data_IF_654943450134
#
_entry.id   IF_654943450134
#
_cell.length_a   1.000
_cell.length_b   1.000
_cell.length_c   1.000
_cell.angle_alpha   90.00
_cell.angle_beta   90.00
_cell.angle_gamma   90.00
#
_symmetry.space_group_name_H-M   'P 1'
#
loop_
_entity.id
_entity.type
_entity.pdbx_description
1 polymer ?
#
# COMPACT_ATOMS: atom_id res chain seq x y z
N UNK A 1 -29.00 25.78 27.32
CA UNK A 1 -28.00 25.26 27.48
C UNK A 1 -27.87 24.65 25.75
N UNK A 2 -26.69 25.09 25.50
CA UNK A 2 -25.92 24.90 23.69
C UNK A 2 -25.25 23.63 23.91
N UNK A 3 -26.00 22.43 23.33
CA UNK A 3 -25.10 21.60 22.82
C UNK A 3 -24.11 21.70 22.11
N UNK A 4 -22.86 21.68 22.99
CA UNK A 4 -20.78 21.96 22.03
C UNK A 4 -21.18 20.75 20.97
N UNK A 5 -21.02 21.41 20.11
CA UNK A 5 -20.31 20.33 18.88
C UNK A 5 -19.25 19.46 19.48
N UNK A 6 -19.05 18.27 19.38
CA UNK A 6 -17.96 17.64 20.15
C UNK A 6 -17.65 17.47 17.93
N UNK A 7 -16.70 18.06 17.30
CA UNK A 7 -16.35 17.70 16.35
C UNK A 7 -15.78 16.47 16.87
N UNK A 8 -15.41 15.24 16.57
CA UNK A 8 -15.31 13.92 16.04
C UNK A 8 -14.30 14.24 15.09
N UNK A 9 -12.89 14.81 15.13
CA UNK A 9 -11.65 14.79 14.59
C UNK A 9 -11.72 12.96 14.29
N UNK A 10 -12.25 13.15 13.28
CA UNK A 10 -11.66 11.63 12.43
C UNK A 10 -10.24 11.66 12.64
N UNK A 11 -9.83 10.89 13.58
CA UNK A 11 -8.24 10.07 13.68
C UNK A 11 -8.15 9.31 12.17
N UNK A 12 -7.39 10.10 11.49
CA UNK A 12 -6.64 9.08 9.89
C UNK A 12 -6.96 7.89 10.63
N UNK A 13 -7.86 7.24 9.66
CA UNK A 13 -8.06 5.35 9.72
C UNK A 13 -6.58 4.66 9.26
N UNK A 14 -5.78 4.52 10.69
CA UNK A 14 -4.74 4.22 10.44
C UNK A 14 -4.32 3.05 9.32
N UNK A 15 -3.53 3.50 8.43
CA UNK A 15 -3.39 2.72 7.64
C UNK A 15 -2.44 1.61 8.32
N UNK A 16 -3.32 0.19 8.23
CA UNK A 16 -3.42 -1.19 9.06
C UNK A 16 -2.36 -2.16 7.71
N UNK A 17 -1.47 -1.55 6.97
CA UNK A 17 -0.50 -2.29 6.40
C UNK A 17 0.90 -2.17 6.29
N UNK A 18 1.32 -2.73 6.09
CA UNK A 18 3.22 -2.46 6.37
C UNK A 18 3.24 -2.68 4.99
N UNK A 19 3.75 -1.54 3.85
CA UNK A 19 4.62 -2.01 2.53
C UNK A 19 5.54 -1.47 2.06
N UNK A 20 6.27 -1.43 0.88
CA UNK A 20 7.28 -0.50 0.80
C UNK A 20 8.17 -1.11 -0.71
N UNK A 21 9.16 -0.16 -1.01
CA UNK A 21 9.95 -0.64 -2.54
C UNK A 21 11.26 0.05 -1.99
N UNK A 22 12.12 -0.78 -2.13
CA UNK A 22 13.50 -0.21 -2.02
C UNK A 22 14.37 -0.36 -3.16
N UNK A 23 15.17 0.87 -3.42
CA UNK A 23 16.09 0.45 -4.82
C UNK A 23 17.21 -0.10 -4.76
N UNK A 24 17.57 -0.99 -5.07
CA UNK A 24 19.24 -1.44 -4.95
C UNK A 24 19.74 -0.85 -6.44
N UNK A 25 21.33 -1.59 -6.60
CA UNK A 25 21.91 -0.79 -8.10
C UNK A 25 21.06 -1.95 -9.38
N UNK A 26 20.75 -3.20 -9.07
CA UNK A 26 20.26 -4.07 -9.61
C UNK A 26 19.11 -4.41 -10.01
N UNK A 27 18.06 -3.88 -8.99
CA UNK A 27 16.63 -3.57 -9.47
C UNK A 27 16.09 -2.76 -8.20
N UNK A 28 14.51 -2.99 -8.16
CA UNK A 28 13.56 -3.02 -6.81
C UNK A 28 13.16 -4.02 -6.56
N UNK A 29 13.65 -4.13 -4.90
CA UNK A 29 12.73 -4.73 -3.78
C UNK A 29 10.98 -4.28 -3.62
N UNK A 30 10.07 -5.09 -3.64
CA UNK A 30 9.00 -5.00 -3.07
C UNK A 30 8.74 -5.46 -1.93
N UNK A 31 8.04 -5.03 -0.90
CA UNK A 31 7.72 -5.79 0.35
C UNK A 31 6.44 -5.70 0.63
N UNK A 32 5.12 -6.09 0.90
CA UNK A 32 4.33 -6.13 1.66
C UNK A 32 4.15 -7.24 2.84
N UNK A 33 3.18 -6.50 3.90
CA UNK A 33 2.66 -7.90 4.78
C UNK A 33 1.08 -8.28 4.01
N UNK A 34 0.73 -9.22 4.11
CA UNK A 34 -0.57 -10.38 3.56
C UNK A 34 -1.81 -10.20 4.65
N UNK A 35 -1.68 -9.19 5.57
CA UNK A 35 -2.90 -9.39 6.49
C UNK A 35 -4.07 -8.77 5.80
N UNK A 36 -5.50 -9.07 5.81
CA UNK A 36 -6.77 -8.68 5.40
C UNK A 36 -7.30 -8.23 6.76
N UNK A 37 -7.56 -6.90 6.74
CA UNK A 37 -8.70 -6.22 7.99
C UNK A 37 -9.91 -5.74 7.82
N UNK A 38 -10.89 -5.68 8.66
CA UNK A 38 -11.76 -5.39 8.36
C UNK A 38 -12.09 -3.88 9.20
N UNK A 39 -12.10 -2.95 9.48
CA UNK A 39 -12.84 -1.35 10.15
C UNK A 39 -14.41 -1.52 10.01
N UNK A 40 -14.32 -1.26 11.39
CA UNK A 40 -15.68 -1.23 12.15
C UNK A 40 -16.24 0.27 12.26
N UNK A 41 -17.42 0.32 12.18
CA UNK A 41 -17.90 1.44 12.02
C UNK A 41 -17.58 2.75 13.76
N UNK A 42 -17.30 1.94 14.39
CA UNK A 42 -16.82 2.73 15.76
C UNK A 42 -15.40 2.88 16.03
N UNK A 43 -13.93 1.90 14.37
CA UNK A 43 -13.21 2.54 14.70
C UNK A 43 -12.18 1.16 14.92
N UNK A 44 -12.78 0.45 15.50
CA UNK A 44 -12.04 -1.03 15.41
C UNK A 44 -11.81 -2.30 14.18
N UNK A 45 -11.37 -2.59 14.64
CA UNK A 45 -10.83 -3.15 13.67
C UNK A 45 -10.16 -4.81 13.94
N UNK A 46 -10.56 -5.75 12.99
CA UNK A 46 -10.43 -6.67 12.91
C UNK A 46 -9.91 -7.53 11.99
N UNK A 47 -9.03 -8.74 12.01
CA UNK A 47 -8.85 -9.61 10.85
C UNK A 47 -9.63 -10.75 9.72
N UNK A 48 -9.59 -9.87 8.59
CA UNK A 48 -10.64 -10.61 7.50
C UNK A 48 -9.97 -12.03 7.64
N UNK A 49 -10.55 -12.89 8.70
CA UNK A 49 -10.23 -14.62 8.61
C UNK A 49 -11.00 -14.80 7.15
N UNK A 50 -12.19 -14.72 6.87
CA UNK A 50 -13.06 -15.14 5.23
C UNK A 50 -12.20 -14.64 4.07
N UNK A 51 -11.43 -13.99 4.10
CA UNK A 51 -10.79 -13.14 2.92
C UNK A 51 -9.23 -13.65 3.06
N UNK A 52 -8.83 -13.87 4.12
CA UNK A 52 -7.28 -14.83 4.35
C UNK A 52 -5.79 -13.62 4.27
N UNK A 53 -5.06 -14.32 3.29
CA UNK A 53 -3.68 -13.92 3.17
C UNK A 53 -4.01 -13.01 1.57
N UNK A 54 -3.70 -11.89 1.56
CA UNK A 54 -4.11 -11.17 0.23
C UNK A 54 -2.50 -10.63 -0.23
N UNK A 55 -2.98 -10.40 -1.17
CA UNK A 55 -1.73 -10.01 -1.77
C UNK A 55 -1.70 -8.56 -2.40
N UNK A 56 -0.29 -7.52 -1.67
CA UNK A 56 -0.11 -6.36 -2.15
C UNK A 56 0.96 -5.76 -2.37
N UNK A 57 1.29 -6.50 -3.43
CA UNK A 57 2.24 -6.50 -4.35
C UNK A 57 2.05 -7.01 -5.78
N UNK A 58 2.16 -5.45 -6.78
CA UNK A 58 1.86 -6.46 -8.31
C UNK A 58 2.83 -5.77 -8.99
N UNK A 59 3.28 -6.58 -10.02
CA UNK A 59 3.78 -5.94 -11.01
C UNK A 59 3.67 -6.77 -12.52
N UNK A 60 4.30 -5.96 -13.46
CA UNK A 60 4.38 -6.39 -14.96
C UNK A 60 5.63 -6.09 -15.67
N UNK A 61 5.80 -6.13 -16.79
CA UNK A 61 7.19 -5.40 -17.35
C UNK A 61 7.52 -4.39 -16.96
N UNK A 62 6.93 -3.20 -16.73
CA UNK A 62 7.04 -2.25 -17.02
C UNK A 62 7.53 -1.49 -15.42
N UNK A 63 6.51 -2.04 -14.14
CA UNK A 63 6.57 -1.31 -13.08
C UNK A 63 6.47 -2.88 -11.97
N UNK A 64 6.82 -2.50 -10.85
CA UNK A 64 6.08 -2.73 -9.57
C UNK A 64 5.43 -1.78 -8.61
N UNK A 65 4.57 -2.33 -8.30
CA UNK A 65 3.59 -2.04 -6.94
C UNK A 65 2.94 -2.30 -5.81
N UNK A 66 3.00 -1.58 -5.01
CA UNK A 66 2.42 -1.91 -3.59
C UNK A 66 1.39 -0.46 -2.96
N UNK A 67 0.40 -1.19 -2.40
CA UNK A 67 -0.95 -0.55 -2.13
C UNK A 67 -0.86 -0.70 -0.97
N UNK A 68 -1.83 0.48 -0.69
CA UNK A 68 -1.77 0.37 1.14
C UNK A 68 -3.23 1.83 1.36
N UNK A 69 -3.84 1.41 2.96
CA UNK A 69 -4.98 2.10 2.73
C UNK A 69 -6.32 1.52 2.55
N UNK A 70 -7.17 2.18 1.85
CA UNK A 70 -8.49 1.62 1.27
C UNK A 70 -8.13 0.73 0.09
N UNK A 71 -8.97 -0.42 0.50
CA UNK A 71 -8.88 -1.54 -0.25
C UNK A 71 -10.04 -2.47 -1.01
N UNK A 72 -11.51 -1.36 -0.92
CA UNK A 72 -12.35 -1.60 -1.36
C UNK A 72 -13.31 -0.82 -2.07
N UNK A 73 -13.20 -0.73 -3.81
CA UNK A 73 -14.04 -0.33 -4.55
C UNK A 73 -15.36 -0.60 -4.80
N UNK A 74 -16.28 0.61 -4.80
CA UNK A 74 -17.92 0.28 -4.69
C UNK A 74 -18.22 0.91 -5.69
N UNK A 75 -19.24 -0.01 -6.10
CA UNK A 75 -20.00 0.87 -7.20
C UNK A 75 -21.81 0.21 -6.98
N UNK A 76 -22.70 1.22 -7.64
CA UNK A 76 -23.83 1.09 -7.20
C UNK A 76 -24.38 -0.76 -7.52
N UNK A 77 -23.63 -1.25 -8.79
CA UNK A 77 -23.69 -2.56 -9.11
C UNK A 77 -22.62 -3.53 -8.62
N UNK A 78 -22.06 -2.90 -7.85
CA UNK A 78 -20.69 -3.96 -7.88
C UNK A 78 -19.78 -3.56 -6.33
N UNK A 79 -19.58 -4.88 -5.48
CA UNK A 79 -18.06 -4.40 -4.94
C UNK A 79 -17.17 -5.33 -5.16
N UNK A 80 -16.24 -5.22 -5.28
CA UNK A 80 -14.41 -5.93 -5.66
C UNK A 80 -13.44 -4.81 -5.01
N UNK A 81 -12.60 -5.49 -4.44
CA UNK A 81 -11.54 -5.20 -3.83
C UNK A 81 -10.36 -4.46 -4.32
N UNK A 82 -9.59 -4.28 -4.13
CA UNK A 82 -8.66 -3.49 -4.93
C UNK A 82 -7.90 -3.80 -5.73
N UNK A 83 -7.40 -5.35 -4.70
CA UNK A 83 -6.21 -6.06 -4.96
C UNK A 83 -6.55 -7.02 -6.14
N UNK A 84 -8.21 -7.67 -6.02
CA UNK A 84 -8.51 -8.42 -7.09
C UNK A 84 -8.91 -7.46 -8.43
N UNK A 85 -9.20 -6.18 -8.18
CA UNK A 85 -9.37 -4.69 -9.42
C UNK A 85 -7.98 -5.29 -10.31
N UNK A 86 -7.05 -4.79 -9.31
CA UNK A 86 -5.41 -4.78 -9.99
C UNK A 86 -5.38 -6.28 -10.39
N UNK A 87 -5.12 -7.63 -9.77
CA UNK A 87 -4.72 -8.84 -11.08
C UNK A 87 -5.78 -8.79 -11.85
N UNK A 88 -6.85 -8.58 -11.85
CA UNK A 88 -7.73 -8.52 -13.20
C UNK A 88 -7.65 -7.85 -14.25
N UNK A 89 -6.59 -6.59 -13.96
CA UNK A 89 -6.77 -5.56 -14.98
C UNK A 89 -5.45 -5.36 -15.46
N UNK A 90 -4.89 -5.33 -14.24
CA UNK A 90 -2.86 -5.11 -14.61
C UNK A 90 -2.74 -6.41 -15.85
N UNK A 91 -2.46 -5.83 -16.99
CA UNK A 91 -1.89 -6.10 -18.51
C UNK A 91 -0.63 -6.15 -18.52
N UNK A 92 0.53 -7.43 -19.05
CA UNK A 92 1.62 -7.23 -19.16
C UNK A 92 2.50 -5.72 -19.74
N UNK A 93 1.89 -5.58 -20.88
CA UNK A 93 2.11 -4.09 -21.35
C UNK A 93 2.15 -2.40 -21.00
N UNK A 94 1.23 -2.86 -19.98
CA UNK A 94 0.63 -1.52 -19.23
C UNK A 94 1.53 -0.93 -18.87
N UNK A 95 1.94 0.55 -18.91
CA UNK A 95 2.46 1.33 -18.04
C UNK A 95 1.86 1.94 -16.79
N UNK A 96 2.53 2.14 -15.91
CA UNK A 96 2.17 2.65 -14.89
C UNK A 96 0.69 3.63 -14.88
N UNK A 97 1.05 4.53 -15.65
CA UNK A 97 0.05 6.30 -16.25
C UNK A 97 -1.14 5.63 -16.62
N UNK A 98 -0.91 4.28 -17.92
CA UNK A 98 -2.24 3.94 -18.35
C UNK A 98 -2.86 3.36 -17.39
N UNK A 99 -2.18 2.50 -16.74
CA UNK A 99 -3.24 1.59 -15.54
C UNK A 99 -3.87 2.57 -14.70
N UNK A 100 -2.89 3.47 -13.67
CA UNK A 100 -3.75 4.21 -12.89
C UNK A 100 -4.41 5.14 -13.25
N UNK A 101 -3.89 5.87 -14.35
CA UNK A 101 -5.38 6.72 -15.19
C UNK A 101 -6.83 6.14 -15.25
N UNK A 102 -6.50 4.84 -16.08
CA UNK A 102 -7.63 4.07 -16.04
C UNK A 102 -8.47 3.75 -14.86
N UNK A 103 -7.47 3.19 -13.90
CA UNK A 103 -8.17 3.30 -12.11
C UNK A 103 -8.91 4.45 -11.54
N UNK A 104 -8.19 5.39 -12.13
CA UNK A 104 -8.58 6.81 -11.85
C UNK A 104 -9.86 7.07 -12.04
N UNK A 105 -10.14 7.03 -13.38
CA UNK A 105 -11.44 7.16 -13.96
C UNK A 105 -12.32 6.21 -13.61
N UNK A 106 -12.05 4.99 -13.29
CA UNK A 106 -13.27 4.01 -12.82
C UNK A 106 -13.70 4.34 -11.92
N UNK A 107 -12.69 4.60 -10.72
CA UNK A 107 -13.09 5.28 -9.37
C UNK A 107 -13.95 6.70 -9.46
N UNK A 108 -14.07 7.61 -10.25
CA UNK A 108 -14.61 8.80 -10.23
C UNK A 108 -15.83 8.28 -11.00
N UNK A 109 -15.89 7.69 -11.66
CA UNK A 109 -17.78 6.89 -12.50
C UNK A 109 -18.36 6.09 -11.36
N UNK A 110 -17.62 5.63 -10.70
CA UNK A 110 -17.86 4.02 -9.67
C UNK A 110 -18.64 4.52 -8.26
N UNK A 111 -18.26 5.92 -8.05
CA UNK A 111 -18.86 7.07 -6.95
C UNK A 111 -18.82 6.12 -5.79
N UNK A 112 -18.21 5.43 -5.13
CA UNK A 112 -19.05 4.98 -3.79
C UNK A 112 -20.04 6.30 -3.27
N UNK A 113 -20.91 5.36 -2.70
CA UNK A 113 -22.00 6.04 -1.74
C UNK A 113 -21.69 6.34 -0.41
N UNK A 114 -20.69 5.90 0.16
CA UNK A 114 -20.49 5.40 1.02
C UNK A 114 -18.72 5.75 2.09
N UNK A 115 -17.95 5.76 0.79
CA UNK A 115 -16.10 5.94 1.48
C UNK A 115 -15.81 7.01 0.77
N UNK A 116 -15.48 7.91 1.87
CA UNK A 116 -14.18 8.56 1.04
C UNK A 116 -13.06 7.99 0.83
N UNK A 117 -12.95 7.55 -0.07
CA UNK A 117 -11.68 6.41 -0.46
C UNK A 117 -10.50 7.03 -0.83
N UNK A 118 -9.37 6.99 0.07
CA UNK A 118 -8.12 7.31 0.04
C UNK A 118 -7.28 6.33 -0.19
N UNK A 119 -7.20 5.64 -1.49
CA UNK A 119 -6.31 4.50 -2.21
C UNK A 119 -4.62 5.15 -2.58
N UNK A 120 -4.02 4.75 -1.84
CA UNK A 120 -2.40 5.25 -1.78
C UNK A 120 -1.54 3.89 -2.50
N UNK A 121 -0.28 4.35 -3.38
CA UNK A 121 0.32 3.08 -4.24
C UNK A 121 2.03 4.23 -3.44
N UNK A 122 2.68 2.95 -4.32
CA UNK A 122 4.12 2.73 -3.94
C UNK A 122 4.51 2.18 -5.52
N UNK A 123 4.83 3.03 -6.73
CA UNK A 123 5.35 2.40 -7.82
C UNK A 123 6.66 2.96 -8.14
N UNK A 124 7.59 1.56 -8.27
CA UNK A 124 9.05 1.61 -8.68
C UNK A 124 8.60 1.07 -10.04
N UNK A 125 9.71 2.10 -11.17
CA UNK A 125 9.53 1.91 -12.41
C UNK A 125 10.93 2.08 -13.03
N UNK A 126 11.40 1.84 -14.48
CA UNK A 126 12.92 2.15 -15.29
C UNK A 126 12.29 2.95 -16.18
N UNK A 127 13.11 3.82 -16.45
CA UNK A 127 13.45 4.40 -17.86
C UNK A 127 14.77 4.58 -18.16
N UNK A 128 15.50 5.72 -18.99
CA UNK A 128 17.05 5.03 -19.85
C UNK A 128 17.61 6.14 -18.50
N UNK A 129 17.01 6.67 -17.78
CA UNK A 129 17.67 7.89 -16.96
C UNK A 129 17.89 6.68 -15.35
N UNK A 130 17.28 5.36 -15.34
CA UNK A 130 17.99 4.75 -14.14
C UNK A 130 16.16 4.13 -13.46
N UNK A 131 16.52 3.56 -12.07
CA UNK A 131 15.38 3.14 -11.69
C UNK A 131 14.90 4.50 -11.31
N UNK A 132 13.50 4.71 -10.57
CA UNK A 132 12.63 5.73 -9.89
C UNK A 132 11.63 5.12 -8.34
N UNK A 133 11.03 6.13 -7.78
CA UNK A 133 10.11 5.52 -7.18
C UNK A 133 9.28 6.66 -7.06
N UNK A 134 8.10 5.89 -6.51
CA UNK A 134 7.11 7.31 -6.41
C UNK A 134 5.96 6.79 -5.77
N UNK A 135 4.99 8.02 -4.93
CA UNK A 135 4.12 7.91 -4.40
C UNK A 135 2.73 8.38 -5.52
N UNK A 136 1.30 7.47 -5.71
CA UNK A 136 0.63 7.63 -5.90
C UNK A 136 -0.58 7.72 -5.33
N UNK A 137 -1.20 8.53 -4.78
CA UNK A 137 -2.27 8.86 -4.04
C UNK A 137 -3.94 8.94 -5.56
N UNK A 138 -4.43 8.13 -4.83
CA UNK A 138 -6.24 8.75 -5.28
C UNK A 138 -7.09 8.66 -4.53
N UNK A 139 -7.62 10.17 -4.38
CA UNK A 139 -8.39 10.83 -3.30
C UNK A 139 -9.83 10.48 -4.18
N UNK A 140 -10.86 10.04 -4.15
CA UNK A 140 -12.07 10.01 -4.15
C UNK A 140 -13.60 10.73 -3.70
N UNK A 141 -12.81 11.47 -2.64
CA UNK A 141 -13.81 12.37 -1.61
C UNK A 141 -14.63 13.16 -2.13
N UNK A 142 -16.23 13.20 -2.13
CA UNK A 142 -17.07 14.18 -2.55
C UNK A 142 -16.48 15.45 -2.99
N UNK A 143 -15.60 16.18 -2.16
CA UNK A 143 -15.37 17.46 -1.59
C UNK A 143 -14.10 17.72 -2.83
N UNK A 144 -12.99 16.94 -2.91
CA UNK A 144 -11.66 16.92 -3.68
C UNK A 144 -11.17 15.82 -4.14
N UNK A 145 -12.04 15.19 -5.80
CA UNK A 145 -11.25 14.50 -6.35
C UNK A 145 -10.16 14.69 -6.88
N UNK A 146 -8.82 14.06 -6.16
CA UNK A 146 -7.36 14.36 -6.66
C UNK A 146 -6.84 13.02 -7.18
N UNK A 147 -6.11 13.28 -7.58
CA UNK A 147 -4.84 12.52 -7.95
C UNK A 147 -3.53 12.82 -8.54
N UNK A 148 -2.79 12.41 -7.53
CA UNK A 148 -1.30 13.48 -6.75
C UNK A 148 -0.19 11.77 -7.12
N UNK A 149 0.59 12.30 -8.34
CA UNK A 149 1.94 11.68 -8.75
C UNK A 149 3.44 12.57 -7.81
N UNK A 150 3.88 11.93 -7.17
CA UNK A 150 5.23 12.34 -6.57
C UNK A 150 6.31 11.91 -6.42
N UNK A 151 7.12 12.02 -7.61
CA UNK A 151 8.81 11.24 -7.47
C UNK A 151 9.32 11.37 -6.25
N UNK A 152 9.90 10.40 -5.84
CA UNK A 152 10.82 10.60 -4.67
C UNK A 152 12.47 9.79 -5.06
N UNK A 153 13.51 10.92 -4.95
CA UNK A 153 14.69 10.45 -4.80
C UNK A 153 15.36 9.10 -3.65
N UNK A 154 14.37 9.23 -3.27
CA UNK A 154 14.66 7.95 -2.00
C UNK A 154 15.08 6.77 -2.28
N UNK A 155 16.05 6.18 -1.43
CA UNK A 155 16.53 4.64 -1.73
C UNK A 155 15.42 3.86 -1.16
N UNK A 156 14.58 3.83 -0.60
CA UNK A 156 13.52 3.23 0.48
C UNK A 156 12.10 4.50 0.63
N UNK A 157 11.09 4.02 0.29
CA UNK A 157 9.48 4.29 0.11
C UNK A 157 9.04 3.51 0.94
N UNK A 158 8.15 4.12 2.57
CA UNK A 158 7.64 3.07 2.78
C UNK A 158 5.95 3.48 3.51
N UNK A 159 4.86 2.85 3.36
CA UNK A 159 3.39 3.42 3.39
C UNK A 159 2.83 2.13 4.55
N UNK A 160 1.68 2.98 5.08
CA UNK A 160 1.00 2.19 6.07
C UNK A 160 1.18 2.70 7.51
N UNK A 161 1.15 1.60 8.46
CA UNK A 161 1.18 1.72 9.52
C UNK A 161 2.47 2.61 10.15
N UNK A 162 2.42 3.52 10.96
CA UNK A 162 3.37 4.57 11.63
C UNK A 162 4.91 3.82 12.28
N UNK A 163 4.27 3.00 13.63
CA UNK A 163 5.33 2.69 13.95
C UNK A 163 6.02 1.70 13.20
N UNK A 164 5.39 1.17 12.38
CA UNK A 164 5.87 -0.09 11.12
C UNK A 164 7.38 0.99 10.35
N UNK A 165 6.72 1.76 10.23
CA UNK A 165 7.66 2.70 9.15
C UNK A 165 8.84 3.05 10.00
N UNK A 166 8.36 3.83 11.14
CA UNK A 166 9.35 4.74 12.41
C UNK A 166 10.55 3.52 12.65
N UNK A 167 10.27 2.20 12.48
CA UNK A 167 11.19 1.41 13.07
C UNK A 167 12.00 0.77 11.74
N UNK A 168 11.40 0.36 11.22
CA UNK A 168 12.26 0.24 9.48
C UNK A 168 13.11 1.19 9.37
N UNK A 169 12.25 2.33 9.41
CA UNK A 169 13.84 3.10 8.74
C UNK A 169 15.05 3.52 9.34
N UNK A 170 15.03 3.02 10.46
CA UNK A 170 16.00 3.07 11.42
C UNK A 170 17.36 1.91 11.40
N UNK A 171 16.49 0.86 10.55
CA UNK A 171 17.15 0.24 9.79
C UNK A 171 17.87 0.34 8.29
N UNK A 172 19.82 0.01 8.77
CA UNK A 172 20.62 0.09 7.52
C UNK A 172 20.10 -0.44 6.08
N UNK A 173 20.40 1.08 5.43
CA UNK A 173 19.88 0.06 3.92
C UNK A 173 21.09 0.01 3.17
N UNK A 174 21.20 -0.91 1.95
CA UNK A 174 22.35 -1.28 1.30
C UNK A 174 21.92 -1.31 0.15
N UNK A 175 22.56 -0.21 -0.88
CA UNK A 175 22.08 -0.24 -2.16
C UNK A 175 22.83 -1.06 -2.72
N UNK A 176 23.82 -1.53 -2.69
CA UNK A 176 24.87 -1.96 -3.64
C UNK A 176 25.14 -3.78 -3.11
N UNK A 177 24.18 -4.28 -2.26
CA UNK A 177 23.98 -5.57 -1.71
C UNK A 177 23.23 -6.42 -2.95
N UNK A 178 23.81 -7.40 -3.59
CA UNK A 178 23.20 -8.11 -4.22
C UNK A 178 22.04 -8.28 -3.98
N UNK A 179 21.09 -8.22 -5.30
CA UNK A 179 19.33 -8.30 -4.54
C UNK A 179 18.85 -9.28 -4.38
N UNK A 180 19.41 -10.58 -4.84
CA UNK A 180 18.79 -11.98 -4.20
C UNK A 180 18.94 -11.61 -2.65
N UNK A 181 19.90 -11.57 -2.50
CA UNK A 181 20.74 -11.50 -0.82
C UNK A 181 19.48 -10.80 -0.14
N UNK A 182 19.67 -9.70 -0.47
CA UNK A 182 18.58 -8.17 0.08
C UNK A 182 17.32 -8.54 -0.04
N UNK A 183 16.80 -9.00 -0.58
CA UNK A 183 15.74 -9.57 -0.71
C UNK A 183 15.39 -10.44 0.74
N UNK A 184 16.27 -11.77 0.71
CA UNK A 184 15.96 -12.19 2.26
C UNK A 184 16.20 -11.87 3.76
N UNK A 185 17.38 -10.62 3.43
CA UNK A 185 17.39 -9.60 4.34
C UNK A 185 16.65 -8.81 4.76
N UNK A 186 15.66 -8.40 3.67
CA UNK A 186 14.50 -7.18 4.22
C UNK A 186 13.00 -8.32 4.57
N UNK A 187 12.74 -9.56 3.84
CA UNK A 187 11.91 -10.51 4.79
C UNK A 187 12.39 -10.79 5.99
N UNK A 188 13.55 -11.07 6.33
CA UNK A 188 13.84 -11.37 7.81
C UNK A 188 13.58 -10.24 8.80
N UNK A 189 13.93 -9.10 8.29
CA UNK A 189 14.09 -7.70 9.17
C UNK A 189 12.40 -7.29 9.25
N UNK A 190 11.58 -7.63 8.47
CA UNK A 190 10.18 -7.40 8.23
C UNK A 190 9.58 -8.16 9.45
N UNK A 191 9.79 -9.86 9.37
CA UNK A 191 9.25 -10.35 9.60
C UNK A 191 9.60 -10.74 11.13
N UNK A 192 10.54 -10.27 11.77
CA UNK A 192 11.39 -9.47 13.17
C UNK A 192 10.77 -8.48 13.63
N UNK A 193 10.63 -7.20 13.00
CA UNK A 193 9.77 -6.53 13.47
C UNK A 193 7.91 -6.36 13.71
N UNK A 194 7.59 -7.21 12.96
CA UNK A 194 6.12 -8.11 13.26
C UNK A 194 6.26 -9.18 14.31
N UNK A 195 6.96 -9.59 15.07
CA UNK A 195 7.09 -10.87 16.00
C UNK A 195 7.07 -9.67 17.51
N UNK A 196 8.24 -8.72 16.90
CA UNK A 196 8.55 -7.35 18.21
C UNK A 196 6.80 -6.83 18.91
N UNK A 197 6.70 -6.52 17.83
CA UNK A 197 5.55 -5.43 17.96
C UNK A 197 4.10 -6.55 18.29
N UNK A 198 3.97 -7.82 17.75
CA UNK A 198 2.93 -8.98 18.17
C UNK A 198 2.75 -9.40 19.82
N UNK A 199 4.33 -9.03 20.20
CA UNK A 199 4.41 -8.95 21.84
C UNK A 199 3.78 -8.15 22.66
N UNK A 200 3.63 -6.80 21.87
CA UNK A 200 3.74 -5.41 23.34
C UNK A 200 1.87 -5.42 22.82
N UNK A 201 1.70 -5.75 21.63
CA UNK A 201 0.42 -4.89 20.75
C UNK A 201 -1.12 -5.88 21.24
N UNK A 202 -2.48 -4.96 21.71
CA UNK A 202 -3.20 -5.68 21.87
C UNK A 202 -3.79 -6.55 20.40
N UNK A 203 -3.79 -5.58 19.20
CA UNK A 203 -4.27 -5.87 18.04
C UNK A 203 -2.51 -5.51 17.01
N UNK A 204 -2.73 -6.35 16.54
CA UNK A 204 -1.33 -6.31 15.16
C UNK A 204 -2.36 -5.76 14.16
N UNK A 205 -2.01 -4.39 13.34
CA UNK A 205 -2.40 -4.13 11.52
C UNK A 205 -1.89 -4.97 10.68
N UNK A 206 -0.74 -5.67 11.01
CA UNK A 206 0.37 -6.29 9.85
C UNK A 206 0.76 -7.83 10.79
N UNK A 207 0.31 -8.26 9.32
CA UNK A 207 0.61 -9.63 9.24
C UNK A 207 1.55 -10.25 8.57
N UNK A 208 2.05 -11.59 9.17
CA UNK A 208 2.74 -12.61 8.50
C UNK A 208 1.46 -13.80 7.20
N UNK A 209 2.49 -14.01 6.17
CA UNK A 209 3.73 -13.99 5.55
C UNK A 209 4.01 -12.35 4.92
N UNK A 210 5.32 -12.05 4.97
CA UNK A 210 5.98 -11.00 4.08
C UNK A 210 6.18 -11.73 2.99
N UNK A 211 5.37 -10.96 2.29
CA UNK A 211 6.08 -10.78 0.37
C UNK A 211 6.70 -10.58 0.45
N UNK A 212 7.94 -10.60 -0.28
CA UNK A 212 8.86 -9.64 -0.76
C UNK A 212 8.97 -10.20 -2.61
N UNK A 213 9.03 -9.23 -3.60
CA UNK A 213 9.21 -9.58 -5.17
C UNK A 213 10.16 -8.55 -5.54
N UNK A 214 11.26 -8.93 -6.68
CA UNK A 214 12.24 -8.46 -7.08
C UNK A 214 11.49 -8.33 -8.68
N UNK A 215 11.72 -6.66 -8.66
CA UNK A 215 11.64 -6.27 -10.04
C UNK A 215 12.97 -5.49 -11.03
N UNK A 216 13.35 -6.03 -12.40
CA UNK A 216 14.55 -5.58 -12.69
C UNK A 216 14.56 -5.18 -14.42
#
# INVERSE_FOLDING_TARGET
MTISQLSCQRKDMSNMSFVGLHNTKEGIIGFADSKATITFKDGHHEEDVQRGKIRKIFKNSHFICVTYGNNELFSAQFKINLEDYIEKYLDENMTYKDFFECLFIKLLYSKPEYSDGIYNFIIGSKDNKGQYLRKLTINTNKETQEYTDKNYEYITICGGDETYREIYTQIPKYWDAPIQEYQNIIQKQISKIVEILDLDYKYNSVGVPINVEIFQ
#
